data_IF_690760392265
#
_entry.id   IF_690760392265
#
_cell.length_a   1.000
_cell.length_b   1.000
_cell.length_c   1.000
_cell.angle_alpha   90.00
_cell.angle_beta   90.00
_cell.angle_gamma   90.00
#
_symmetry.space_group_name_H-M   'P 1'
#
loop_
_entity.id
_entity.type
_entity.pdbx_description
1 polymer ?
#
# COMPACT_ATOMS: atom_id res chain seq x y z
N UNK A 1 1.65 -19.73 -22.66
CA UNK A 1 2.50 -20.13 -22.14
C UNK A 1 3.35 -19.31 -20.80
N UNK A 2 3.70 -19.55 -19.49
CA UNK A 2 3.94 -19.28 -18.73
C UNK A 2 5.03 -17.87 -19.17
N UNK A 3 5.06 -16.53 -19.06
CA UNK A 3 6.37 -15.88 -19.53
C UNK A 3 7.22 -15.45 -18.57
N UNK A 4 6.70 -15.08 -17.13
CA UNK A 4 7.48 -14.90 -15.95
C UNK A 4 6.98 -15.82 -14.70
N UNK A 5 7.62 -15.85 -14.01
CA UNK A 5 7.60 -16.67 -12.32
C UNK A 5 8.35 -15.60 -11.49
N UNK A 6 7.63 -15.84 -10.05
CA UNK A 6 8.11 -14.79 -8.98
C UNK A 6 7.30 -15.56 -7.88
N UNK A 7 8.00 -15.58 -6.89
CA UNK A 7 7.86 -16.31 -5.14
C UNK A 7 7.65 -14.84 -4.14
N UNK A 8 6.75 -15.57 -3.01
CA UNK A 8 6.43 -14.39 -2.04
C UNK A 8 6.68 -15.30 -0.99
N UNK A 9 7.19 -15.21 0.18
CA UNK A 9 7.14 -15.79 1.21
C UNK A 9 6.70 -14.54 2.49
N UNK A 10 5.56 -14.92 2.82
CA UNK A 10 5.24 -13.99 3.73
C UNK A 10 5.92 -14.22 5.22
N UNK A 11 5.95 -13.10 6.24
CA UNK A 11 6.47 -13.25 7.50
C UNK A 11 5.72 -12.13 8.17
N UNK A 12 6.00 -12.19 9.74
CA UNK A 12 5.21 -10.60 10.35
C UNK A 12 5.49 -9.42 9.65
N UNK A 13 7.17 -9.24 9.35
CA UNK A 13 7.37 -8.11 8.69
C UNK A 13 6.92 -7.59 7.19
N UNK A 14 6.65 -8.51 6.36
CA UNK A 14 6.23 -8.39 5.10
C UNK A 14 4.53 -8.26 5.00
N UNK A 15 4.08 -8.78 6.31
CA UNK A 15 2.09 -8.42 6.09
C UNK A 15 2.19 -6.69 6.60
N UNK A 16 3.32 -6.72 8.33
CA UNK A 16 3.00 -4.82 8.51
C UNK A 16 3.78 -3.97 7.47
N UNK A 17 4.21 -4.50 6.36
CA UNK A 17 4.98 -3.53 5.45
C UNK A 17 3.99 -3.51 4.35
N UNK A 18 3.24 -4.96 3.76
CA UNK A 18 1.78 -4.72 2.73
C UNK A 18 1.01 -3.77 3.68
N UNK A 19 0.34 -3.76 4.88
CA UNK A 19 -0.70 -2.58 5.43
C UNK A 19 0.05 -1.42 6.03
N UNK A 20 1.28 -1.15 5.35
CA UNK A 20 2.04 0.31 5.51
C UNK A 20 2.12 1.03 4.41
N UNK A 21 1.80 -0.15 3.17
CA UNK A 21 2.22 0.49 1.78
C UNK A 21 0.38 0.51 1.77
N UNK A 22 -0.31 -0.17 1.83
CA UNK A 22 -1.73 0.18 1.25
C UNK A 22 -2.44 1.46 2.01
N UNK A 23 -1.69 1.38 3.16
CA UNK A 23 -2.51 2.95 4.12
C UNK A 23 -1.99 3.58 3.59
N UNK A 24 -0.48 3.92 3.53
CA UNK A 24 0.28 5.05 2.27
C UNK A 24 -0.32 5.20 0.85
N UNK A 25 -0.52 4.32 0.12
CA UNK A 25 -1.36 4.22 -0.90
C UNK A 25 -2.94 4.92 -1.10
N UNK A 26 -3.92 4.32 -0.14
CA UNK A 26 -5.27 4.73 -0.53
C UNK A 26 -5.60 5.44 0.53
N UNK A 27 -4.88 5.47 1.75
CA UNK A 27 -5.44 6.48 2.45
C UNK A 27 -4.34 7.53 3.20
N UNK A 28 -3.59 7.79 2.35
CA UNK A 28 -2.56 9.25 3.01
C UNK A 28 -3.10 10.32 2.93
N UNK A 29 -4.12 10.52 2.35
CA UNK A 29 -4.75 11.98 2.72
C UNK A 29 -5.13 12.04 4.61
N UNK A 30 -5.82 10.73 5.59
CA UNK A 30 -5.87 10.89 6.29
C UNK A 30 -4.76 11.09 7.22
N UNK A 31 -3.71 10.40 6.85
CA UNK A 31 -2.51 10.59 7.64
C UNK A 31 -1.83 12.15 7.39
N UNK A 32 -1.94 13.01 6.07
CA UNK A 32 -2.39 14.57 6.40
C UNK A 32 -2.93 15.16 7.20
N UNK A 33 -3.90 15.00 7.32
CA UNK A 33 -4.92 15.46 7.69
C UNK A 33 -4.60 15.43 9.18
N UNK A 34 -4.73 14.16 9.95
CA UNK A 34 -3.72 13.92 11.39
C UNK A 34 -2.09 14.66 11.81
N UNK A 35 -1.39 14.74 10.78
CA UNK A 35 -0.35 15.61 10.73
C UNK A 35 -0.56 17.02 10.86
N UNK A 36 -1.74 17.86 10.27
CA UNK A 36 -2.36 19.24 10.26
C UNK A 36 -3.07 19.40 11.27
N UNK A 37 -3.64 18.59 11.97
CA UNK A 37 -3.95 18.57 13.69
C UNK A 37 -3.16 18.73 14.18
N UNK A 38 -2.26 17.49 14.39
CA UNK A 38 -1.21 17.62 15.34
C UNK A 38 0.10 18.66 15.29
N UNK A 39 0.06 19.26 14.41
CA UNK A 39 1.00 20.42 14.11
C UNK A 39 0.24 21.99 14.52
N UNK A 40 -1.35 21.62 14.44
CA UNK A 40 -1.71 23.12 15.01
C UNK A 40 -2.15 22.93 16.56
N UNK A 41 -2.21 21.51 16.71
CA UNK A 41 -2.31 21.48 18.66
C UNK A 41 -0.88 21.85 19.58
N UNK A 42 0.06 21.53 18.49
CA UNK A 42 1.14 22.15 18.96
C UNK A 42 1.83 23.60 19.03
N UNK A 43 1.40 24.08 17.47
CA UNK A 43 1.86 25.45 17.49
C UNK A 43 0.53 26.49 18.30
N UNK A 44 -0.40 26.19 19.14
CA UNK A 44 -1.26 26.35 19.64
C UNK A 44 -0.80 26.43 20.93
N UNK A 45 0.03 24.81 21.97
CA UNK A 45 0.58 24.79 22.62
C UNK A 45 1.77 25.42 22.58
N UNK A 46 2.46 26.17 21.91
CA UNK A 46 3.57 26.86 21.93
C UNK A 46 3.47 28.22 21.96
N UNK A 47 2.57 28.78 21.63
CA UNK A 47 2.30 30.49 21.26
C UNK A 47 1.05 31.33 22.21
N UNK A 48 0.04 29.98 22.31
CA UNK A 48 -0.82 30.68 23.35
C UNK A 48 0.04 30.97 24.41
N UNK A 49 -1.06 31.73 25.43
CA UNK A 49 -0.74 32.17 26.98
C UNK A 49 -0.46 31.08 27.87
N UNK A 50 0.96 31.01 28.16
CA UNK A 50 0.95 30.36 29.14
C UNK A 50 0.47 30.04 30.41
N UNK A 51 -0.18 31.57 30.72
CA UNK A 51 -0.76 31.17 32.28
C UNK A 51 -1.90 30.11 32.43
N UNK A 52 -2.43 29.51 31.14
CA UNK A 52 -3.50 28.04 31.26
C UNK A 52 -2.94 26.66 30.82
N UNK A 53 -3.41 26.04 31.88
CA UNK A 53 -3.31 24.55 31.58
C UNK A 53 -3.51 23.96 29.81
N UNK A 54 -4.21 24.41 29.47
CA UNK A 54 -5.00 24.39 28.13
C UNK A 54 -3.76 24.39 27.04
N UNK A 55 -2.93 25.09 26.86
CA UNK A 55 -2.05 25.30 25.65
C UNK A 55 -0.79 23.86 26.01
N UNK A 56 -0.98 23.50 27.53
CA UNK A 56 0.06 22.34 27.81
C UNK A 56 -0.78 21.10 27.22
N UNK A 57 -1.77 20.93 27.42
CA UNK A 57 -2.33 19.50 27.23
C UNK A 57 -2.51 19.42 25.48
N UNK A 58 -2.99 20.86 24.82
CA UNK A 58 -2.77 20.93 23.23
C UNK A 58 -1.37 20.35 23.02
N UNK A 59 -0.30 21.08 23.84
CA UNK A 59 1.11 20.93 23.03
C UNK A 59 1.31 19.04 23.32
N UNK A 60 1.02 18.60 24.60
CA UNK A 60 1.05 16.92 24.91
C UNK A 60 0.58 15.99 23.86
N UNK A 61 -0.70 16.38 23.98
CA UNK A 61 -2.29 15.60 22.49
C UNK A 61 -1.07 15.54 21.39
N UNK A 62 -0.58 17.23 20.50
CA UNK A 62 -0.13 17.09 19.38
C UNK A 62 1.10 16.23 19.91
N UNK A 63 1.83 16.05 20.47
CA UNK A 63 2.70 15.55 20.18
C UNK A 63 2.71 13.71 20.10
N UNK A 64 1.87 13.47 21.50
CA UNK A 64 1.30 11.73 20.75
C UNK A 64 0.57 11.48 19.69
N UNK A 65 -0.53 12.53 19.38
CA UNK A 65 -0.84 12.03 18.34
C UNK A 65 0.55 12.32 16.63
N UNK A 66 1.24 12.99 16.99
CA UNK A 66 2.43 12.43 16.04
C UNK A 66 3.06 11.22 15.97
N UNK A 67 3.61 11.22 17.64
CA UNK A 67 4.28 9.66 17.28
C UNK A 67 3.35 8.45 17.06
N UNK A 68 1.95 8.64 16.67
CA UNK A 68 0.83 7.75 17.14
C UNK A 68 0.42 7.44 15.47
N UNK A 69 1.25 8.05 14.00
CA UNK A 69 0.96 7.99 12.94
C UNK A 69 0.98 6.87 12.21
N UNK A 70 1.16 5.95 12.51
CA UNK A 70 1.38 4.46 11.92
C UNK A 70 0.51 3.43 13.03
N UNK A 71 0.20 4.46 14.07
CA UNK A 71 -0.72 2.97 14.48
C UNK A 71 -1.86 2.14 13.79
N UNK A 72 -2.72 3.02 13.25
CA UNK A 72 -3.82 2.53 12.47
C UNK A 72 -3.37 0.87 11.21
N UNK A 73 -1.97 1.24 10.60
CA UNK A 73 -1.78 0.55 9.64
C UNK A 73 -0.89 -1.06 10.76
N UNK A 74 -0.49 -0.53 11.54
CA UNK A 74 0.09 -1.51 12.61
C UNK A 74 -1.19 -2.56 13.05
N UNK A 75 -2.10 -1.80 13.46
CA UNK A 75 -3.38 -2.29 14.21
C UNK A 75 -3.52 -3.15 13.20
N UNK A 76 -3.95 -3.05 11.91
CA UNK A 76 -5.09 -3.78 10.78
C UNK A 76 -3.66 -5.24 10.68
N UNK A 77 -2.42 -4.57 10.60
CA UNK A 77 -1.23 -5.57 10.32
C UNK A 77 -1.41 -6.59 11.53
N UNK A 78 -1.61 -6.19 13.06
CA UNK A 78 -1.58 -7.33 13.92
C UNK A 78 -3.00 -7.67 14.01
N UNK A 79 -4.26 -7.48 13.70
CA UNK A 79 -5.50 -8.39 13.54
C UNK A 79 -5.52 -9.49 12.22
N UNK A 80 -4.76 -9.39 11.09
CA UNK A 80 -4.12 -10.18 10.41
C UNK A 80 -3.47 -11.33 10.47
N UNK A 81 -2.36 -11.11 11.28
CA UNK A 81 -1.40 -11.89 11.82
C UNK A 81 -1.92 -12.59 13.18
N UNK A 82 -2.83 -12.11 13.66
CA UNK A 82 -3.74 -12.61 14.91
C UNK A 82 -4.48 -13.96 13.95
N UNK A 83 -4.84 -13.65 13.48
CA UNK A 83 -5.44 -14.58 12.36
C UNK A 83 -5.02 -15.67 11.76
N UNK A 84 -3.86 -15.10 11.40
CA UNK A 84 -3.06 -16.46 10.44
C UNK A 84 -1.94 -17.12 11.69
N UNK A 85 -1.77 -16.74 12.72
CA UNK A 85 -1.11 -17.66 13.68
C UNK A 85 0.15 -17.10 13.03
N UNK A 86 1.27 -18.66 13.51
CA UNK A 86 2.72 -18.62 12.36
C UNK A 86 2.80 -19.26 11.67
N UNK A 87 1.26 -19.49 10.88
CA UNK A 87 1.40 -20.19 8.84
C UNK A 87 1.51 -19.18 8.14
N UNK A 88 2.51 -18.36 8.18
CA UNK A 88 3.30 -17.98 7.02
C UNK A 88 2.61 -18.19 5.53
N UNK A 89 1.78 -17.45 4.53
CA UNK A 89 1.52 -18.22 3.38
C UNK A 89 2.81 -18.11 2.69
N UNK A 90 2.86 -18.98 1.60
CA UNK A 90 3.84 -19.08 0.53
C UNK A 90 3.38 -18.50 -0.82
N UNK A 91 3.63 -18.18 -1.50
CA UNK A 91 2.97 -17.90 -2.45
C UNK A 91 4.17 -17.91 -3.83
N UNK A 92 4.00 -18.64 -5.29
CA UNK A 92 4.45 -19.12 -6.11
C UNK A 92 3.29 -18.11 -7.88
N UNK A 93 3.98 -17.03 -7.90
CA UNK A 93 3.28 -16.50 -9.28
C UNK A 93 3.93 -17.05 -10.51
N UNK A 94 2.86 -17.43 -11.08
CA UNK A 94 2.66 -17.66 -12.94
C UNK A 94 2.38 -16.81 -13.75
N UNK A 95 3.28 -15.86 -14.26
CA UNK A 95 2.47 -14.86 -15.03
C UNK A 95 2.77 -15.49 -16.81
N UNK A 96 0.78 -15.40 -16.86
CA UNK A 96 0.49 -15.89 -18.46
C UNK A 96 0.46 -14.77 -19.34
N UNK A 97 -0.34 -14.44 -20.28
CA UNK A 97 -0.58 -13.71 -21.52
C UNK A 97 -1.59 -12.57 -20.91
N UNK A 98 -2.82 -13.29 -20.33
CA UNK A 98 -3.44 -12.67 -20.06
C UNK A 98 -4.18 -12.53 -18.54
N UNK A 99 -3.51 -13.65 -17.75
CA UNK A 99 -3.63 -13.36 -16.58
C UNK A 99 -2.53 -14.00 -15.23
N UNK A 100 -2.60 -13.94 -14.50
CA UNK A 100 -1.60 -14.76 -13.12
C UNK A 100 -2.74 -15.59 -12.46
N UNK A 101 -1.54 -16.89 -12.34
CA UNK A 101 -1.60 -17.18 -10.96
C UNK A 101 -0.95 -17.30 -9.83
N UNK A 102 -1.39 -17.52 -8.35
CA UNK A 102 -0.90 -17.62 -7.54
C UNK A 102 -1.33 -18.91 -7.02
N UNK A 103 -0.03 -19.47 -6.46
CA UNK A 103 -0.15 -21.30 -6.37
C UNK A 103 -0.70 -22.09 -7.45
N UNK A 104 -0.47 -23.25 -7.66
CA UNK A 104 -0.49 -24.21 -8.61
C UNK A 104 -2.84 -24.76 -8.53
N UNK A 105 -3.21 -24.15 -7.46
CA UNK A 105 -5.15 -24.46 -7.78
C UNK A 105 -5.48 -23.48 -7.77
N UNK A 106 -4.93 -22.28 -7.82
CA UNK A 106 -5.74 -20.74 -7.45
C UNK A 106 -6.13 -20.62 -8.52
N UNK A 107 -7.71 -19.72 -8.60
CA UNK A 107 -8.10 -19.59 -10.30
C UNK A 107 -7.48 -18.32 -10.65
N UNK A 108 -7.39 -18.07 -11.93
CA UNK A 108 -6.74 -17.08 -12.39
C UNK A 108 -6.97 -15.88 -12.17
N UNK A 109 -6.01 -14.83 -12.03
CA UNK A 109 -6.82 -13.72 -11.67
C UNK A 109 -6.16 -13.01 -12.98
N UNK A 110 -7.03 -12.08 -13.92
CA UNK A 110 -7.29 -11.09 -15.26
C UNK A 110 -6.35 -10.27 -14.97
N UNK A 111 -5.39 -9.73 -15.34
CA UNK A 111 -5.10 -8.37 -15.25
C UNK A 111 -5.45 -7.21 -15.50
N UNK A 112 -7.05 -7.29 -16.01
CA UNK A 112 -7.57 -5.91 -16.20
C UNK A 112 -8.42 -6.04 -14.80
N UNK A 113 -8.53 -7.00 -13.57
CA UNK A 113 -8.96 -7.05 -12.29
C UNK A 113 -7.72 -6.13 -11.48
N UNK A 114 -6.74 -5.86 -11.89
CA UNK A 114 -5.35 -4.80 -11.25
C UNK A 114 -6.00 -3.34 -11.49
N UNK A 115 -6.16 -2.74 -10.16
CA UNK A 115 -6.57 -1.29 -10.43
C UNK A 115 -5.26 -0.25 -9.84
N UNK A 116 -4.12 -0.78 -9.75
CA UNK A 116 -2.70 -0.26 -9.20
C UNK A 116 -1.69 -1.65 -9.20
N UNK A 117 -0.77 -0.60 -9.63
CA UNK A 117 0.73 -0.96 -9.62
C UNK A 117 1.36 -0.08 -8.47
N UNK A 118 2.07 -0.53 -7.57
CA UNK A 118 2.78 -0.21 -6.41
C UNK A 118 3.86 -1.14 -6.28
N UNK A 119 5.60 -0.02 -6.42
CA UNK A 119 6.48 -0.51 -6.17
C UNK A 119 6.95 0.24 -5.18
N UNK A 120 8.00 -0.82 -4.23
CA UNK A 120 8.93 0.17 -2.97
C UNK A 120 10.20 -0.68 -3.52
N UNK A 121 11.48 -0.81 -2.44
CA UNK A 121 12.39 -1.25 -2.78
C UNK A 121 12.68 -2.59 -3.28
N UNK A 122 12.29 -3.20 -2.19
CA UNK A 122 12.01 -4.86 -2.74
C UNK A 122 10.77 -5.84 -3.05
N UNK A 123 9.66 -4.58 -3.42
CA UNK A 123 8.24 -5.81 -3.44
C UNK A 123 8.01 -4.91 -4.56
N UNK A 124 6.80 -5.66 -5.72
CA UNK A 124 5.85 -5.37 -6.39
C UNK A 124 4.57 -5.61 -5.38
N UNK A 125 3.57 -4.57 -5.95
CA UNK A 125 2.41 -4.50 -4.86
C UNK A 125 0.83 -4.73 -6.33
N UNK A 126 1.03 -5.62 -6.92
CA UNK A 126 -0.81 -5.43 -7.87
C UNK A 126 -2.10 -5.51 -6.95
N UNK A 127 -2.68 -4.80 -6.59
CA UNK A 127 -3.83 -4.37 -6.12
C UNK A 127 -4.96 -4.47 -7.10
N UNK A 128 -5.80 -5.07 -6.29
CA UNK A 128 -7.10 -5.62 -6.86
C UNK A 128 -8.18 -4.92 -6.30
N UNK A 129 -8.19 -4.50 -5.46
CA UNK A 129 -8.96 -3.54 -4.28
C UNK A 129 -8.45 -2.68 -3.42
N UNK A 130 -8.92 -1.69 -2.91
CA UNK A 130 -8.47 -0.73 -2.00
C UNK A 130 -7.88 -1.61 -0.58
N UNK A 131 -8.07 -2.55 -0.66
CA UNK A 131 -7.83 -3.89 0.44
C UNK A 131 -7.38 -4.99 0.34
N UNK A 132 -7.44 -5.67 -0.95
CA UNK A 132 -6.28 -6.55 -1.17
C UNK A 132 -5.55 -6.39 -2.11
N UNK A 133 -4.11 -7.00 -2.18
CA UNK A 133 -3.10 -6.83 -3.14
C UNK A 133 -2.44 -8.13 -3.15
N UNK A 134 -1.61 -8.50 -4.36
CA UNK A 134 -0.85 -9.34 -4.41
C UNK A 134 1.19 -8.70 -4.16
N UNK A 135 1.46 -9.53 -3.24
CA UNK A 135 2.87 -9.22 -3.43
C UNK A 135 4.05 -10.02 -3.63
N UNK A 136 4.61 -9.45 -4.64
CA UNK A 136 5.52 -10.16 -5.19
C UNK A 136 7.22 -9.91 -4.79
N UNK A 137 7.99 -10.46 -4.54
CA UNK A 137 9.26 -10.03 -4.22
C UNK A 137 10.22 -10.08 -5.28
N UNK A 138 10.92 -8.81 -5.58
CA UNK A 138 11.44 -8.55 -6.74
C UNK A 138 12.88 -9.51 -6.90
N UNK A 139 13.40 -9.85 -5.73
CA UNK A 139 14.84 -11.29 -5.96
C UNK A 139 14.07 -12.12 -6.64
N UNK A 140 13.08 -12.69 -6.47
CA UNK A 140 12.72 -13.68 -6.72
C UNK A 140 12.09 -14.05 -8.28
N UNK A 141 12.14 -13.23 -9.44
CA UNK A 141 11.55 -12.89 -10.39
C UNK A 141 12.37 -13.94 -11.21
N UNK A 142 11.87 -14.47 -11.73
CA UNK A 142 12.87 -15.32 -13.42
C UNK A 142 11.70 -15.12 -14.22
N UNK A 143 12.39 -16.11 -15.55
CA UNK A 143 11.59 -16.15 -16.88
C UNK A 143 11.56 -14.87 -17.94
N UNK A 144 12.59 -14.00 -17.30
CA UNK A 144 13.46 -12.62 -17.73
C UNK A 144 13.71 -11.52 -16.85
N UNK A 145 14.12 -10.25 -17.43
CA UNK A 145 14.27 -9.32 -16.07
C UNK A 145 13.32 -8.87 -15.32
N UNK A 146 13.79 -8.09 -14.29
CA UNK A 146 12.41 -7.43 -13.65
C UNK A 146 11.80 -6.57 -14.51
N UNK A 147 12.98 -5.59 -15.02
CA UNK A 147 12.17 -4.19 -16.10
C UNK A 147 11.02 -5.28 -16.88
N UNK A 148 11.57 -6.10 -17.54
CA UNK A 148 10.70 -6.90 -18.21
C UNK A 148 9.32 -6.80 -17.79
N UNK A 149 9.25 -7.56 -16.48
CA UNK A 149 7.70 -7.96 -16.14
C UNK A 149 7.38 -7.01 -15.64
N UNK A 150 7.96 -5.83 -15.40
CA UNK A 150 7.07 -4.73 -15.06
C UNK A 150 6.59 -3.71 -15.91
N UNK A 151 7.12 -3.59 -16.97
CA UNK A 151 6.78 -3.11 -18.83
C UNK A 151 5.36 -4.14 -19.09
N UNK A 152 5.67 -5.61 -19.18
CA UNK A 152 4.80 -6.33 -19.31
C UNK A 152 3.37 -6.05 -18.54
N UNK A 153 3.38 -6.05 -17.39
CA UNK A 153 2.60 -5.35 -16.47
C UNK A 153 2.04 -4.10 -16.61
N UNK A 154 2.47 -3.11 -16.78
CA UNK A 154 2.11 -1.92 -16.69
C UNK A 154 0.99 -2.00 -18.20
N UNK A 155 1.65 -2.59 -19.64
CA UNK A 155 0.76 -2.46 -20.77
C UNK A 155 -0.22 -3.39 -20.41
N UNK A 156 -0.34 -4.57 -19.92
CA UNK A 156 -1.53 -5.30 -19.75
C UNK A 156 -2.34 -4.97 -18.84
N UNK A 157 -2.05 -4.76 -17.66
CA UNK A 157 -2.85 -4.02 -16.57
C UNK A 157 -3.30 -2.72 -17.18
N UNK A 158 -2.91 -1.75 -18.37
CA UNK A 158 -3.07 -0.51 -18.60
C UNK A 158 -2.67 0.58 -17.07
N UNK A 159 -1.80 0.04 -16.33
CA UNK A 159 -1.44 0.89 -15.07
C UNK A 159 -0.05 1.30 -14.94
N UNK A 160 -0.04 2.35 -14.51
CA UNK A 160 1.24 3.18 -14.16
C UNK A 160 1.78 2.64 -13.06
N UNK A 161 3.56 2.07 -13.16
CA UNK A 161 4.03 2.14 -11.56
C UNK A 161 3.93 2.88 -11.00
N UNK A 162 3.86 3.36 -9.57
CA UNK A 162 3.88 4.23 -8.95
C UNK A 162 4.48 3.94 -7.22
N UNK A 163 5.23 4.89 -6.63
CA UNK A 163 5.34 4.28 -5.56
C UNK A 163 4.77 4.40 -4.07
N UNK A 164 4.80 4.40 -2.89
CA UNK A 164 3.70 4.63 -1.84
C UNK A 164 3.99 6.42 -1.75
N UNK A 165 2.80 6.92 -0.99
CA UNK A 165 3.04 8.18 -0.79
C UNK A 165 3.58 8.58 0.52
N UNK A 166 4.56 9.16 0.52
CA UNK A 166 5.42 9.63 1.76
C UNK A 166 5.33 11.38 1.54
N UNK A 167 5.56 11.75 2.81
CA UNK A 167 5.78 13.11 3.31
C UNK A 167 6.57 14.06 2.14
N UNK A 168 7.87 13.47 1.53
CA UNK A 168 8.91 13.93 0.23
C UNK A 168 8.48 13.44 -0.68
N UNK A 169 7.61 12.56 -1.00
CA UNK A 169 7.20 12.23 -2.23
C UNK A 169 6.06 12.82 -2.60
N UNK A 170 4.97 13.61 -1.57
CA UNK A 170 3.67 13.67 -1.99
C UNK A 170 3.61 14.60 -2.89
N UNK A 171 2.36 14.60 -4.10
CA UNK A 171 1.49 15.25 -5.08
C UNK A 171 0.40 15.64 -4.55
N UNK A 172 -0.16 16.86 -4.68
CA UNK A 172 -1.36 17.77 -4.49
C UNK A 172 -2.16 16.26 -4.68
N UNK A 173 -2.19 15.77 -5.78
CA UNK A 173 -3.32 14.40 -6.46
C UNK A 173 -3.15 13.28 -5.32
N UNK A 174 -2.59 13.34 -4.73
CA UNK A 174 -2.24 11.97 -4.22
C UNK A 174 -3.38 11.96 -2.73
N UNK A 175 -3.58 13.65 -1.82
CA UNK A 175 -4.76 14.28 -1.77
C UNK A 175 -6.43 14.10 -1.91
N UNK A 176 -6.35 13.91 -3.47
CA UNK A 176 -8.06 13.45 -3.89
C UNK A 176 -7.78 11.77 -4.50
N UNK A 177 -8.22 10.84 -3.45
CA UNK A 177 -8.24 9.73 -3.80
C UNK A 177 -9.30 9.62 -5.10
N UNK A 178 -8.58 9.52 -6.67
CA UNK A 178 -9.56 9.67 -8.00
C UNK A 178 -10.72 8.59 -7.55
N UNK A 179 -11.74 8.91 -7.82
CA UNK A 179 -12.75 7.81 -7.58
C UNK A 179 -12.89 7.27 -9.06
N UNK A 180 -11.84 7.73 -9.53
CA UNK A 180 -11.60 6.69 -11.32
C UNK A 180 -10.99 5.47 -11.01
N UNK A 181 -10.21 4.88 -10.20
CA UNK A 181 -9.56 3.78 -9.25
C UNK A 181 -10.60 2.39 -9.21
N UNK A 182 -12.00 2.88 -9.10
CA UNK A 182 -13.21 1.71 -9.34
C UNK A 182 -13.04 1.52 -10.77
N UNK A 183 -12.66 0.42 -11.06
CA UNK A 183 -12.70 -0.61 -12.56
C UNK A 183 -13.73 -0.29 -12.64
N UNK A 184 -14.35 0.72 -13.80
CA UNK A 184 -15.10 0.55 -14.72
C UNK A 184 -15.18 -0.02 -15.97
N UNK A 185 -15.26 -1.27 -16.06
CA UNK A 185 -15.36 -2.03 -17.18
C UNK A 185 -15.04 -1.39 -18.26
N UNK A 186 -14.57 -2.08 -19.57
CA UNK A 186 -14.65 -0.86 -20.66
C UNK A 186 -16.05 -0.12 -21.26
N UNK A 187 -16.44 0.36 -21.77
CA UNK A 187 -17.24 0.84 -22.26
C UNK A 187 -17.51 0.18 -23.36
N UNK A 188 -18.23 -0.52 -23.15
CA UNK A 188 -18.70 -1.15 -24.93
C UNK A 188 -19.22 0.31 -26.12
N UNK A 189 -18.64 0.31 -26.67
CA UNK A 189 -19.03 1.11 -27.77
C UNK A 189 -19.83 0.23 -28.62
#
# INVERSE_FOLDING_TARGET
>A
MAKYRAKMQHSQATIYRLAQTQYDTFQFHKKLIHIGISAGLILFGLYADQNMYTPMIALFVGCVMLANLNVYPRSNAKEVLKIMGDNYPKSDYVFGADSFTFNAEAEAVPYKKIIRLIEDREYLYLYVSKQSAYMVDKRTVSGGSLEDLKTFLAIETLQKWSRPANILNFRFRDLFPNTRDEYKGPRLK
#
